data_IF_712417714942
#
_entry.id   IF_712417714942
#
_cell.length_a   1.000
_cell.length_b   1.000
_cell.length_c   1.000
_cell.angle_alpha   90.00
_cell.angle_beta   90.00
_cell.angle_gamma   90.00
#
_symmetry.space_group_name_H-M   'P 1'
#
loop_
_entity.id
_entity.type
_entity.pdbx_description
1 polymer ?
#
# COMPACT_ATOMS: atom_id res chain seq x y z
N UNK A 1 3.29 -2.96 -25.79
CA UNK A 1 3.11 -2.01 -24.75
C UNK A 1 3.68 -2.05 -23.23
N UNK A 2 4.40 -0.88 -23.11
CA UNK A 2 4.68 -0.41 -21.92
C UNK A 2 3.67 -0.24 -20.74
N UNK A 3 3.82 -0.98 -20.07
CA UNK A 3 2.49 -1.04 -18.97
C UNK A 3 3.44 0.39 -18.00
N UNK A 4 3.06 1.07 -18.03
CA UNK A 4 3.22 2.55 -17.01
C UNK A 4 3.88 2.41 -16.47
N UNK A 5 5.15 2.55 -15.92
CA UNK A 5 5.74 2.52 -14.22
C UNK A 5 4.82 3.44 -13.86
N UNK A 6 4.49 4.29 -13.63
CA UNK A 6 3.40 5.36 -12.75
C UNK A 6 1.82 4.23 -12.33
N UNK A 7 2.15 3.43 -12.94
CA UNK A 7 0.64 2.42 -12.16
C UNK A 7 1.61 0.67 -11.79
N UNK A 8 2.69 1.38 -10.99
CA UNK A 8 3.42 -0.01 -10.06
C UNK A 8 2.44 0.38 -9.23
N UNK A 9 2.19 -1.20 -8.54
CA UNK A 9 1.76 -1.26 -7.56
C UNK A 9 2.67 -0.94 -5.93
N UNK A 10 3.79 -0.55 -6.24
CA UNK A 10 5.15 0.04 -5.26
C UNK A 10 4.76 1.27 -5.41
N UNK A 11 4.52 2.18 -5.90
CA UNK A 11 3.82 3.41 -6.32
C UNK A 11 2.64 3.67 -5.80
N UNK A 12 1.66 3.04 -5.93
CA UNK A 12 0.49 3.55 -5.23
C UNK A 12 0.65 3.10 -3.66
N UNK A 13 1.57 1.85 -2.99
CA UNK A 13 1.38 1.62 -1.78
C UNK A 13 2.39 2.78 -1.21
N UNK A 14 3.77 3.35 -1.65
CA UNK A 14 4.24 4.40 -1.04
C UNK A 14 3.65 5.64 -1.58
N UNK A 15 2.56 6.21 -2.33
CA UNK A 15 1.63 7.34 -2.58
C UNK A 15 0.58 7.26 -1.16
N UNK A 16 0.13 6.25 -0.81
CA UNK A 16 -0.75 5.53 0.28
C UNK A 16 -0.13 6.04 1.61
N UNK A 17 1.30 5.59 1.86
CA UNK A 17 2.06 6.01 3.15
C UNK A 17 1.98 7.10 3.12
N UNK A 18 2.31 8.01 1.83
CA UNK A 18 2.72 9.38 2.10
C UNK A 18 1.46 10.14 2.18
N UNK A 19 0.49 9.95 1.55
CA UNK A 19 -0.70 10.55 2.05
C UNK A 19 -1.61 10.49 3.28
N UNK A 20 -0.95 9.44 4.58
CA UNK A 20 -1.22 9.17 5.29
C UNK A 20 0.07 9.26 6.14
N UNK A 21 0.95 10.42 5.70
CA UNK A 21 2.27 10.59 6.36
C UNK A 21 2.05 10.79 7.92
N UNK A 22 0.96 11.81 8.45
CA UNK A 22 0.30 12.58 9.39
C UNK A 22 0.17 11.90 10.45
N UNK A 23 -1.14 10.54 9.99
CA UNK A 23 -1.07 9.51 10.82
C UNK A 23 -0.19 8.62 11.00
N UNK A 24 0.53 8.19 10.02
CA UNK A 24 1.99 6.76 10.52
C UNK A 24 2.80 7.48 11.47
N UNK A 25 3.00 9.04 11.26
CA UNK A 25 3.88 9.45 12.34
C UNK A 25 3.44 9.83 13.69
N UNK A 26 2.33 9.90 13.61
CA UNK A 26 1.85 10.18 14.91
C UNK A 26 1.77 11.88 15.14
N UNK A 27 1.90 12.32 14.24
CA UNK A 27 2.30 13.86 14.31
C UNK A 27 3.46 14.30 14.31
N UNK A 28 4.47 13.25 14.43
CA UNK A 28 6.20 13.42 14.18
C UNK A 28 6.54 14.60 12.91
N UNK A 29 6.89 15.58 13.13
CA UNK A 29 7.48 16.18 11.68
C UNK A 29 8.47 14.98 10.76
N UNK A 30 9.28 14.56 11.26
CA UNK A 30 10.25 13.61 10.39
C UNK A 30 10.41 12.29 11.05
N UNK A 31 10.88 11.45 10.10
CA UNK A 31 11.15 9.98 10.59
C UNK A 31 11.02 9.33 9.09
N UNK A 32 11.16 7.92 9.29
CA UNK A 32 10.97 6.96 8.29
C UNK A 32 9.83 6.14 8.20
N UNK A 33 9.28 5.89 6.84
CA UNK A 33 8.08 4.43 7.06
C UNK A 33 8.99 3.55 6.40
N UNK A 34 9.16 2.18 6.65
CA UNK A 34 9.47 1.21 5.44
C UNK A 34 7.42 0.06 5.17
N UNK A 35 7.50 -0.18 4.12
CA UNK A 35 6.53 -1.47 3.88
C UNK A 35 7.64 -2.63 3.49
N UNK A 36 7.42 -3.41 4.20
CA UNK A 36 8.40 -4.71 3.89
C UNK A 36 6.80 -5.63 3.30
N UNK A 37 6.71 -6.23 1.98
CA UNK A 37 5.99 -7.23 1.72
C UNK A 37 6.55 -8.57 0.80
N UNK A 38 5.54 -9.49 0.94
CA UNK A 38 5.97 -10.88 -0.23
C UNK A 38 5.06 -11.37 -0.41
N UNK A 39 5.76 -12.37 -1.81
CA UNK A 39 4.22 -12.38 -2.61
C UNK A 39 4.07 -13.93 -2.40
N UNK A 40 2.89 -14.27 -2.60
CA UNK A 40 2.38 -15.86 -2.84
C UNK A 40 3.39 -16.21 -4.45
N UNK A 41 3.12 -17.56 -4.25
CA UNK A 41 4.05 -18.28 -5.62
C UNK A 41 3.11 -17.84 -7.20
N UNK A 42 1.75 -17.71 -7.11
CA UNK A 42 1.38 -16.82 -8.11
C UNK A 42 1.24 -15.49 -8.60
N UNK A 43 2.20 -14.92 -7.57
CA UNK A 43 3.19 -13.38 -8.01
C UNK A 43 2.05 -12.13 -7.63
N UNK A 44 1.13 -12.25 -6.79
CA UNK A 44 0.66 -11.81 -5.89
C UNK A 44 1.09 -11.24 -4.75
N UNK A 45 1.07 -10.09 -4.44
CA UNK A 45 1.18 -9.74 -2.84
C UNK A 45 0.32 -10.74 -1.85
N UNK A 46 1.05 -11.44 -1.46
CA UNK A 46 0.39 -12.05 0.25
C UNK A 46 0.20 -11.60 1.48
N UNK A 47 1.24 -10.53 1.45
CA UNK A 47 1.22 -9.66 2.72
C UNK A 47 1.95 -8.15 2.52
N UNK A 48 1.60 -7.16 4.22
CA UNK A 48 2.45 -6.28 3.61
C UNK A 48 2.45 -5.89 5.49
N UNK A 49 3.81 -5.17 5.77
CA UNK A 49 3.96 -5.16 6.92
C UNK A 49 4.33 -3.35 6.84
N UNK A 50 3.83 -2.36 7.37
CA UNK A 50 4.25 -0.96 7.61
C UNK A 50 4.92 -0.62 8.94
N UNK A 51 6.10 -0.27 8.56
CA UNK A 51 7.08 -0.09 10.09
C UNK A 51 7.23 1.31 10.14
N UNK A 52 7.38 1.92 11.06
CA UNK A 52 7.39 3.92 10.92
C UNK A 52 8.75 3.77 12.40
N UNK A 53 9.32 4.72 12.43
CA UNK A 53 10.49 5.21 12.98
C UNK A 53 10.59 6.69 12.84
N UNK A 54 9.80 6.89 14.02
CA UNK A 54 9.18 8.13 14.65
C UNK A 54 10.70 8.70 15.65
N UNK A 55 11.59 7.63 15.93
CA UNK A 55 12.46 7.86 16.99
C UNK A 55 13.71 7.06 16.57
N UNK A 56 14.87 7.98 16.29
CA UNK A 56 16.04 6.95 15.99
C UNK A 56 15.97 5.90 16.21
N UNK A 57 16.40 5.24 15.38
CA UNK A 57 16.81 3.36 15.73
C UNK A 57 15.69 2.57 16.47
N UNK A 58 14.84 3.14 16.22
CA UNK A 58 13.50 2.07 17.08
C UNK A 58 12.29 2.13 16.17
N UNK A 59 11.74 0.86 15.70
CA UNK A 59 11.06 0.32 14.50
C UNK A 59 9.64 -0.07 15.31
N UNK A 60 8.44 0.55 15.01
CA UNK A 60 7.67 0.32 15.39
C UNK A 60 6.46 -0.20 14.31
N UNK A 61 5.80 -1.74 14.33
CA UNK A 61 5.09 -2.13 13.70
C UNK A 61 3.54 -1.04 13.33
N UNK A 62 3.31 0.11 12.35
CA UNK A 62 2.19 0.38 12.53
C UNK A 62 0.75 -0.21 12.05
N UNK A 63 1.19 -0.95 10.73
CA UNK A 63 0.25 -1.94 10.72
C UNK A 63 0.40 -3.20 9.69
N UNK A 64 -0.23 -4.35 9.71
CA UNK A 64 -0.15 -5.36 8.39
C UNK A 64 -1.43 -5.71 7.77
N UNK A 65 -1.21 -6.27 6.56
CA UNK A 65 -2.04 -6.16 5.72
C UNK A 65 -1.80 -7.91 4.94
N UNK A 66 -3.08 -9.07 5.98
CA UNK A 66 -2.81 -10.43 5.21
C UNK A 66 -4.05 -10.57 4.29
N UNK A 67 -3.74 -10.97 2.79
CA UNK A 67 -4.35 -11.30 1.88
C UNK A 67 -5.68 -12.51 2.22
N UNK A 68 -5.02 -13.46 3.31
CA UNK A 68 -5.75 -14.95 3.46
C UNK A 68 -5.35 -14.70 5.42
N UNK A 69 -6.48 -14.97 6.11
CA UNK A 69 -6.35 -15.60 7.08
C UNK A 69 -5.46 -16.30 7.74
N UNK A 70 -5.07 -16.79 9.04
CA UNK A 70 -3.91 -17.95 9.58
C UNK A 70 -4.67 -17.85 11.35
N UNK A 71 -3.75 -19.02 11.61
CA UNK A 71 -3.90 -19.01 13.46
C UNK A 71 -3.27 -17.59 14.09
N UNK A 72 -2.42 -16.98 13.53
CA UNK A 72 -1.41 -16.20 13.97
C UNK A 72 -1.86 -14.68 13.59
N UNK A 73 -2.68 -14.76 12.65
CA UNK A 73 -3.42 -13.14 11.95
C UNK A 73 -4.54 -13.32 11.62
N UNK A 74 -5.30 -12.46 11.13
CA UNK A 74 -6.74 -12.20 10.42
C UNK A 74 -5.98 -11.96 9.07
N UNK A 75 -7.35 -11.82 8.20
CA UNK A 75 -7.32 -11.22 6.86
C UNK A 75 -7.73 -9.98 6.95
N UNK A 76 -7.43 -9.10 6.15
CA UNK A 76 -6.76 -7.70 6.11
C UNK A 76 -6.70 -6.48 6.84
N UNK A 77 -6.20 -5.46 7.06
CA UNK A 77 -5.46 -5.14 7.57
C UNK A 77 -5.58 -4.41 9.54
N UNK A 78 -4.55 -4.74 9.88
CA UNK A 78 -4.78 -4.75 11.51
C UNK A 78 -3.55 -3.34 11.49
N UNK A 79 -3.98 -2.68 12.37
CA UNK A 79 -2.81 -1.66 13.48
C UNK A 79 -2.57 -2.20 14.94
N UNK A 80 -1.13 -1.82 15.05
CA UNK A 80 -0.67 -2.21 16.49
C UNK A 80 -0.29 -0.86 16.75
N UNK A 81 0.28 -1.16 17.79
CA UNK A 81 1.07 -0.17 18.50
C UNK A 81 0.60 0.90 18.97
N UNK A 82 -0.71 0.94 18.90
CA UNK A 82 -1.80 2.12 19.11
C UNK A 82 -1.90 2.98 17.79
N UNK A 83 -1.36 2.60 16.83
CA UNK A 83 -1.81 3.57 15.02
C UNK A 83 -3.13 3.08 14.70
N UNK A 84 -3.56 4.01 14.25
CA UNK A 84 -4.74 4.08 13.08
C UNK A 84 -4.55 5.14 11.86
N UNK A 85 -5.19 4.76 10.93
CA UNK A 85 -5.32 5.67 10.08
C UNK A 85 -6.89 5.15 9.15
N UNK A 86 -7.69 5.23 8.89
CA UNK A 86 -8.76 5.12 8.61
C UNK A 86 -9.21 5.17 6.84
N UNK A 87 -8.08 6.04 6.38
CA UNK A 87 -7.72 6.64 5.02
C UNK A 87 -7.22 5.84 4.53
N UNK A 88 -5.96 5.28 5.15
CA UNK A 88 -4.58 4.35 4.75
C UNK A 88 -5.53 3.01 4.72
N UNK A 89 -6.16 2.29 5.79
CA UNK A 89 -6.69 1.37 5.47
C UNK A 89 -7.68 1.02 4.12
N UNK A 90 -8.48 2.08 4.34
CA UNK A 90 -9.24 2.06 2.83
C UNK A 90 -8.46 1.75 1.29
N UNK A 91 -7.62 2.58 1.57
CA UNK A 91 -6.81 2.34 0.11
C UNK A 91 -6.04 1.23 0.07
N UNK A 92 -5.60 0.47 1.30
CA UNK A 92 -4.37 -0.92 1.64
C UNK A 92 -5.46 -1.95 1.12
N UNK A 93 -6.89 -1.61 1.57
CA UNK A 93 -8.06 -2.64 1.23
C UNK A 93 -8.44 -2.71 -0.28
N UNK A 94 -8.53 -1.44 -0.68
CA UNK A 94 -8.45 -1.36 -2.57
C UNK A 94 -7.59 -1.95 -3.07
N UNK A 95 -6.16 -1.32 -3.11
CA UNK A 95 -4.98 -1.83 -3.76
C UNK A 95 -5.13 -3.16 -3.36
N UNK A 96 -4.91 -3.94 -2.09
CA UNK A 96 -3.96 -5.11 -2.02
C UNK A 96 -5.38 -6.49 -2.57
N UNK A 97 -6.90 -5.61 -2.39
CA UNK A 97 -7.81 -7.01 -3.07
C UNK A 97 -7.99 -6.86 -4.77
N UNK A 98 -7.48 -5.67 -4.94
CA UNK A 98 -7.33 -5.74 -6.57
C UNK A 98 -5.92 -5.32 -7.40
N UNK A 99 -5.29 -6.33 -7.11
CA UNK A 99 -4.23 -6.42 -7.36
C UNK A 99 -3.58 -6.69 -9.22
N UNK A 100 -4.60 -6.85 -9.46
CA UNK A 100 -5.03 -7.45 -10.88
C UNK A 100 -4.66 -5.89 -11.79
N UNK A 101 -5.39 -4.95 -10.98
CA UNK A 101 -5.37 -3.77 -11.63
C UNK A 101 -4.06 -3.02 -11.77
N UNK A 102 -2.74 -3.30 -11.20
CA UNK A 102 -1.66 -2.83 -11.21
C UNK A 102 -0.49 -3.47 -11.85
N UNK A 103 0.58 -3.15 -12.38
CA UNK A 103 1.75 -3.81 -12.69
C UNK A 103 2.26 -4.48 -11.48
N UNK A 104 2.68 -5.28 -11.25
CA UNK A 104 3.32 -6.53 -10.22
C UNK A 104 4.69 -6.23 -10.43
N UNK A 105 5.91 -6.15 -9.02
CA UNK A 105 7.22 -6.26 -9.71
C UNK A 105 6.99 -7.37 -10.22
N UNK A 106 8.42 -7.78 -10.97
CA UNK A 106 8.27 -9.23 -11.52
C UNK A 106 9.35 -9.74 -10.35
N UNK A 107 9.13 -9.93 -9.21
CA UNK A 107 9.82 -10.73 -7.95
C UNK A 107 9.02 -11.66 -8.48
N UNK A 108 10.15 -12.93 -8.37
CA UNK A 108 9.39 -14.62 -8.50
C UNK A 108 9.77 -14.83 -6.92
N UNK A 109 8.69 -14.01 -6.00
CA UNK A 109 8.72 -14.68 -4.32
C UNK A 109 9.47 -14.09 -3.42
N UNK A 110 10.08 -13.51 -4.35
CA UNK A 110 11.22 -12.75 -3.43
C UNK A 110 10.19 -11.52 -2.30
N UNK A 111 10.76 -11.51 -0.69
CA UNK A 111 10.57 -10.11 -0.42
C UNK A 111 11.31 -8.78 -0.60
N UNK A 112 9.91 -7.84 -0.47
CA UNK A 112 10.23 -6.27 -1.09
C UNK A 112 10.39 -5.98 -0.28
N UNK A 113 11.13 -4.63 -0.35
CA UNK A 113 11.25 -3.75 1.04
C UNK A 113 10.97 -2.27 0.01
N UNK A 114 10.29 -1.34 0.23
CA UNK A 114 9.77 0.06 0.01
C UNK A 114 10.36 1.17 1.45
N UNK A 115 11.59 1.76 1.11
CA UNK A 115 11.65 3.20 2.28
C UNK A 115 11.06 4.11 1.52
N UNK A 116 10.12 5.11 2.47
CA UNK A 116 10.02 6.36 2.79
C UNK A 116 10.50 7.30 3.42
N UNK A 117 10.60 8.03 3.24
CA UNK A 117 11.46 9.28 3.69
C UNK A 117 10.31 10.79 4.47
N UNK A 118 10.45 11.37 4.78
CA UNK A 118 9.70 12.22 5.08
C UNK A 118 9.46 13.45 3.98
N UNK A 119 8.20 13.35 3.57
CA UNK A 119 7.90 14.07 2.03
C UNK A 119 7.57 15.28 1.96
N UNK A 120 7.84 15.70 0.98
CA UNK A 120 7.59 17.55 0.76
C UNK A 120 6.19 17.71 -0.23
N UNK A 121 5.65 18.88 0.03
CA UNK A 121 4.48 19.35 0.16
C UNK A 121 3.87 18.75 -1.54
N UNK A 122 5.04 19.18 -2.16
CA UNK A 122 5.29 18.76 -3.64
C UNK A 122 4.44 17.22 -3.78
N UNK A 123 5.03 16.27 -2.99
CA UNK A 123 5.25 14.57 -3.10
C UNK A 123 3.79 14.08 -2.75
N UNK A 124 3.69 15.15 -1.33
CA UNK A 124 2.12 15.11 -0.65
C UNK A 124 1.30 15.55 -1.48
N UNK A 125 0.85 16.60 -2.23
CA UNK A 125 -0.14 16.52 -3.56
C UNK A 125 -0.04 15.57 -4.63
N UNK A 126 0.75 15.09 -4.93
CA UNK A 126 1.48 14.24 -5.87
C UNK A 126 1.10 12.63 -5.77
N UNK A 127 1.00 12.09 -4.69
CA UNK A 127 0.91 11.36 -3.98
C UNK A 127 -0.68 11.49 -3.69
N UNK A 128 -1.53 12.22 -3.30
CA UNK A 128 -2.95 12.45 -3.30
C UNK A 128 -3.44 12.25 -4.86
N UNK A 129 -3.00 12.44 -5.95
CA UNK A 129 -3.44 12.54 -7.22
C UNK A 129 -2.95 10.95 -7.32
N UNK A 130 -2.27 10.52 -7.40
CA UNK A 130 -1.75 9.02 -7.62
C UNK A 130 -2.79 7.97 -7.02
N UNK A 131 -2.69 8.28 -5.73
CA UNK A 131 -4.05 7.22 -4.89
C UNK A 131 -5.48 7.45 -5.56
N UNK A 132 -5.82 8.37 -5.86
CA UNK A 132 -6.93 8.74 -6.30
C UNK A 132 -7.09 8.41 -8.16
N UNK A 133 -6.14 8.39 -8.48
CA UNK A 133 -6.19 7.80 -9.87
C UNK A 133 -6.45 5.85 -10.06
N UNK A 134 -5.55 5.91 -8.70
CA UNK A 134 -5.35 3.83 -8.50
C UNK A 134 -6.53 3.73 -8.19
N UNK A 135 -7.72 4.43 -7.28
CA UNK A 135 -8.90 4.27 -6.72
C UNK A 135 -9.70 4.13 -7.89
N UNK A 136 -9.86 5.36 -8.73
CA UNK A 136 -11.03 5.38 -10.43
C UNK A 136 -10.39 4.47 -10.77
N UNK A 137 -9.41 3.92 -11.13
CA UNK A 137 -8.78 2.76 -12.05
C UNK A 137 -9.23 1.59 -11.55
N UNK A 138 -9.59 1.10 -10.13
CA UNK A 138 -9.89 -0.18 -9.43
C UNK A 138 -11.92 0.14 -10.05
N UNK A 139 -12.15 1.51 -9.41
CA UNK A 139 -13.49 1.56 -9.41
C UNK A 139 -13.86 1.22 -11.60
N UNK A 140 -12.90 1.73 -12.22
CA UNK A 140 -13.39 1.35 -13.74
C UNK A 140 -13.60 0.13 -14.19
N UNK A 141 -12.91 -0.81 -13.44
CA UNK A 141 -12.14 -1.95 -13.45
C UNK A 141 -13.31 -3.01 -13.47
N UNK A 142 -13.76 -2.84 -12.09
CA UNK A 142 -15.30 -3.23 -11.50
C UNK A 142 -16.45 -3.11 -12.25
N UNK A 143 -16.59 -1.53 -13.30
CA UNK A 143 -17.64 -1.64 -14.09
C UNK A 143 -17.88 -2.19 -15.55
N UNK A 144 -16.76 -2.61 -16.07
CA UNK A 144 -16.39 -3.65 -17.49
C UNK A 144 -16.95 -5.24 -17.01
N UNK A 145 -17.85 -5.18 -16.09
CA UNK A 145 -18.82 -6.39 -16.96
C UNK A 145 -20.36 -6.46 -17.47
N UNK A 146 -20.69 -5.62 -18.04
CA UNK A 146 -22.60 -5.72 -18.88
C UNK A 146 -22.21 -5.42 -20.02
N UNK A 147 -21.02 -5.37 -21.29
CA UNK A 147 -21.30 -5.32 -22.51
C UNK A 147 -20.41 -5.96 -23.56
N UNK A 148 -20.10 -7.30 -23.00
CA UNK A 148 -19.67 -8.28 -23.33
C UNK A 148 -20.22 -9.45 -23.52
N UNK A 149 -21.79 -9.28 -23.88
CA UNK A 149 -22.51 -10.37 -24.20
C UNK A 149 -23.53 -10.10 -25.01
N UNK A 150 -23.47 -10.13 -26.46
CA UNK A 150 -24.43 -9.46 -27.43
C UNK A 150 -23.87 -10.59 -28.80
#
# INVERSE_FOLDING_TARGET
>A
MKLNQEQNIERVLESAVVVSWADLMRGTERGLIHIEYGFFPSGTLNYLEVWASVTRGYWLLACSYWMSPSELHGAGVHFDNGYQSEGFAQVLAIVMQHQKAFALPPNLGQQGLLQITTPTELESIAAAASVRSAVDRVNSALAEPLLATG
#
